data_IF_827978525969
#
_entry.id   IF_827978525969
#
_cell.length_a   1.000
_cell.length_b   1.000
_cell.length_c   1.000
_cell.angle_alpha   90.00
_cell.angle_beta   90.00
_cell.angle_gamma   90.00
#
_symmetry.space_group_name_H-M   'P 1'
#
loop_
_entity.id
_entity.type
_entity.pdbx_description
1 polymer ?
#
# COMPACT_ATOMS: atom_id res chain seq x y z
N UNK A 1 38.93 35.45 -18.45
CA UNK A 1 38.46 35.35 -16.91
C UNK A 1 36.52 35.25 -16.66
N UNK A 2 36.32 35.69 -17.60
CA UNK A 2 34.73 35.96 -17.62
C UNK A 2 33.80 33.73 -17.50
N UNK A 3 34.37 33.38 -18.37
CA UNK A 3 34.00 32.15 -18.54
C UNK A 3 33.97 30.88 -17.36
N UNK A 4 34.60 31.46 -16.58
CA UNK A 4 35.50 30.47 -15.50
C UNK A 4 34.24 31.02 -14.27
N UNK A 5 33.25 32.02 -14.16
CA UNK A 5 32.64 32.46 -13.25
C UNK A 5 31.02 31.68 -13.69
N UNK A 6 30.90 31.47 -15.11
CA UNK A 6 29.96 31.31 -15.62
C UNK A 6 29.31 29.66 -15.34
N UNK A 7 30.63 28.89 -15.58
CA UNK A 7 30.93 27.52 -15.01
C UNK A 7 30.75 27.19 -13.67
N UNK A 8 31.24 27.94 -12.92
CA UNK A 8 31.36 27.66 -11.37
C UNK A 8 29.70 27.79 -11.19
N UNK A 9 29.00 28.91 -11.60
CA UNK A 9 27.64 28.98 -11.22
C UNK A 9 26.98 27.87 -11.42
N UNK A 10 27.19 27.41 -12.66
CA UNK A 10 26.68 26.15 -13.64
C UNK A 10 26.44 24.82 -12.92
N UNK A 11 27.71 24.79 -12.05
CA UNK A 11 28.09 23.77 -11.20
C UNK A 11 27.36 23.68 -9.92
N UNK A 12 27.36 24.91 -9.45
CA UNK A 12 26.69 25.01 -7.80
C UNK A 12 25.08 24.55 -8.03
N UNK A 13 24.38 25.33 -9.20
CA UNK A 13 22.95 25.21 -9.43
C UNK A 13 22.78 23.75 -9.77
N UNK A 14 23.47 22.93 -10.32
CA UNK A 14 23.31 21.34 -10.71
C UNK A 14 23.51 20.78 -9.39
N UNK A 15 24.41 21.16 -8.21
CA UNK A 15 24.55 21.09 -7.00
C UNK A 15 23.09 20.75 -6.24
N UNK A 16 23.08 22.01 -6.12
CA UNK A 16 22.05 22.85 -5.31
C UNK A 16 20.20 21.84 -6.11
N UNK A 17 20.23 21.72 -6.82
CA UNK A 17 19.19 20.89 -8.18
C UNK A 17 19.48 19.63 -7.49
N UNK A 18 20.60 18.71 -7.77
CA UNK A 18 20.48 17.59 -6.98
C UNK A 18 20.33 17.20 -5.42
N UNK A 19 21.09 17.87 -4.99
CA UNK A 19 20.14 18.15 -3.33
C UNK A 19 18.94 18.05 -2.98
N UNK A 20 18.19 19.59 -3.73
CA UNK A 20 16.86 19.09 -3.66
C UNK A 20 15.63 18.36 -4.18
N UNK A 21 16.27 17.55 -5.37
CA UNK A 21 15.87 16.63 -5.78
C UNK A 21 16.19 15.24 -4.86
N UNK A 22 17.44 14.75 -4.04
CA UNK A 22 17.63 13.94 -3.13
C UNK A 22 16.60 14.14 -2.14
N UNK A 23 16.73 15.30 -1.17
CA UNK A 23 15.50 15.26 -0.46
C UNK A 23 14.04 15.66 -0.62
N UNK A 24 13.78 15.45 -1.57
CA UNK A 24 12.12 15.62 -2.19
C UNK A 24 11.82 14.46 -2.33
N UNK A 25 13.06 13.47 -2.74
CA UNK A 25 12.62 11.85 -3.59
C UNK A 25 13.24 10.78 -2.33
N UNK A 26 13.01 11.16 -1.20
CA UNK A 26 14.09 10.30 -0.49
C UNK A 26 13.20 9.31 -0.18
N UNK A 27 13.38 8.17 0.24
CA UNK A 27 12.55 6.77 0.28
C UNK A 27 12.29 6.49 1.72
N UNK A 28 10.95 6.55 1.94
CA UNK A 28 10.15 6.00 2.94
C UNK A 28 10.38 4.60 3.23
N UNK A 29 9.70 4.52 5.13
CA UNK A 29 9.31 2.53 4.95
C UNK A 29 8.01 2.94 5.61
N UNK A 30 7.04 2.68 5.40
CA UNK A 30 5.63 1.72 5.85
C UNK A 30 5.64 0.85 7.10
N UNK A 31 5.83 0.53 8.07
CA UNK A 31 5.52 -0.64 8.70
C UNK A 31 3.90 -0.97 9.74
N UNK A 32 3.68 -1.77 10.01
CA UNK A 32 2.31 -1.53 10.94
C UNK A 32 2.28 -3.18 11.94
N UNK A 33 1.29 -3.38 12.33
CA UNK A 33 0.93 -4.38 13.26
C UNK A 33 -0.67 -4.47 12.59
N UNK A 34 -0.71 -5.69 11.90
CA UNK A 34 -2.65 -5.77 11.83
C UNK A 34 -2.52 -7.29 12.76
N UNK A 35 -3.90 -6.98 13.28
CA UNK A 35 -4.96 -7.93 14.54
C UNK A 35 -5.99 -8.18 14.49
N UNK A 36 -6.54 -9.42 14.81
CA UNK A 36 -7.84 -9.78 14.72
C UNK A 36 -8.32 -10.18 16.17
N UNK A 37 -9.64 -9.99 16.68
CA UNK A 37 -10.02 -10.81 17.88
C UNK A 37 -10.16 -12.34 17.58
N UNK A 38 -9.39 -12.71 18.42
CA UNK A 38 -10.21 -14.28 17.49
C UNK A 38 -11.37 -15.15 18.28
N UNK A 39 -11.73 -14.52 19.82
CA UNK A 39 -12.82 -14.95 20.57
C UNK A 39 -12.42 -13.77 21.83
N UNK A 40 -13.72 -13.83 22.18
CA UNK A 40 -13.95 -12.52 23.35
C UNK A 40 -12.75 -13.74 24.92
N UNK A 41 -12.52 -14.95 24.80
CA UNK A 41 -11.54 -15.00 26.12
C UNK A 41 -10.58 -15.09 25.53
N UNK A 42 -9.90 -14.99 24.39
CA UNK A 42 -8.33 -15.63 23.90
C UNK A 42 -8.11 -13.97 23.63
N UNK A 43 -8.70 -12.99 23.19
CA UNK A 43 -8.66 -11.92 22.90
C UNK A 43 -7.65 -11.34 21.58
N UNK A 44 -7.41 -10.34 21.28
CA UNK A 44 -6.10 -10.12 20.35
C UNK A 44 -5.17 -10.85 19.62
N UNK A 45 -5.26 -11.02 18.59
CA UNK A 45 -3.95 -12.19 17.81
C UNK A 45 -3.47 -11.34 16.98
N UNK A 46 -1.87 -11.52 16.11
CA UNK A 46 -1.50 -11.28 15.26
C UNK A 46 -2.38 -11.60 13.92
N UNK A 47 -2.80 -11.04 13.30
CA UNK A 47 -3.38 -11.43 11.89
C UNK A 47 -2.33 -11.98 11.05
N UNK A 48 -1.55 -13.37 10.98
CA UNK A 48 -0.75 -14.22 10.09
C UNK A 48 -0.78 -13.73 8.61
N UNK A 49 0.24 -13.20 7.97
CA UNK A 49 -0.47 -13.76 6.24
C UNK A 49 -1.83 -12.41 5.82
N UNK A 50 -1.89 -11.98 6.85
CA UNK A 50 -2.90 -10.72 6.11
C UNK A 50 -2.01 -9.82 4.90
N UNK A 51 -2.74 -9.25 4.17
CA UNK A 51 -1.58 -8.26 3.15
C UNK A 51 -2.47 -6.90 3.06
N UNK A 52 -1.22 -5.95 2.60
CA UNK A 52 -1.30 -4.63 3.12
C UNK A 52 -0.62 -4.65 1.45
N UNK A 53 -1.56 -3.83 0.80
CA UNK A 53 -1.22 -3.41 -0.67
C UNK A 53 -1.64 -1.61 -0.82
N UNK A 54 -0.68 -1.18 -1.62
CA UNK A 54 -0.39 0.13 -1.58
C UNK A 54 -0.17 0.65 -2.85
N UNK A 55 -1.49 1.53 -3.15
CA UNK A 55 -1.93 2.07 -4.57
C UNK A 55 -1.59 3.13 -4.79
N UNK A 56 -0.75 3.57 -5.52
CA UNK A 56 -0.50 5.57 -5.60
C UNK A 56 -1.76 6.55 -6.12
N UNK A 57 -1.81 7.25 -5.16
CA UNK A 57 -3.33 7.70 -5.19
C UNK A 57 -3.23 8.41 -6.85
N UNK A 58 -2.61 8.92 -7.84
CA UNK A 58 -2.49 9.33 -8.94
C UNK A 58 -1.97 8.38 -10.00
N UNK A 59 -2.61 7.71 -10.99
CA UNK A 59 -1.55 7.15 -11.84
C UNK A 59 -2.19 7.42 -12.95
N UNK A 60 -0.17 7.29 -14.33
CA UNK A 60 -0.76 7.58 -15.60
C UNK A 60 -1.87 6.98 -16.58
N UNK A 61 -1.75 5.76 -16.37
CA UNK A 61 -2.57 4.45 -16.95
C UNK A 61 -2.82 3.61 -15.50
N UNK A 62 -4.21 2.85 -16.30
CA UNK A 62 -4.64 1.61 -15.47
C UNK A 62 -3.30 0.63 -15.52
N UNK A 63 -2.90 -0.23 -14.68
CA UNK A 63 -2.53 -1.40 -14.59
C UNK A 63 -3.27 -2.37 -15.98
N UNK A 64 -2.26 -3.30 -16.77
CA UNK A 64 -2.65 -4.40 -17.67
C UNK A 64 -3.00 -5.72 -16.24
N UNK A 65 -4.24 -6.46 -17.16
CA UNK A 65 -4.94 -7.73 -16.33
C UNK A 65 -3.84 -8.33 -15.97
N UNK A 66 -2.43 -8.78 -16.41
CA UNK A 66 -1.09 -9.20 -16.13
C UNK A 66 -0.26 -8.82 -14.93
N UNK A 67 -0.34 -7.53 -15.11
CA UNK A 67 0.46 -6.36 -13.76
C UNK A 67 -0.51 -6.33 -12.64
N UNK A 68 -1.55 -6.65 -12.80
CA UNK A 68 -2.61 -6.47 -11.82
C UNK A 68 -2.60 -7.85 -11.18
N UNK A 69 -2.56 -9.16 -11.80
CA UNK A 69 -2.95 -10.40 -11.21
C UNK A 69 -1.63 -10.89 -10.62
N UNK A 70 -0.28 -10.13 -11.12
CA UNK A 70 0.65 -10.55 -10.71
C UNK A 70 0.86 -9.52 -9.33
N UNK A 71 0.42 -8.41 -9.41
CA UNK A 71 0.80 -7.79 -7.94
C UNK A 71 -0.22 -8.23 -6.62
N UNK A 72 -1.60 -8.72 -6.94
CA UNK A 72 -2.51 -9.19 -6.09
C UNK A 72 -2.23 -10.48 -5.73
N UNK A 73 -1.56 -11.40 -6.43
CA UNK A 73 -0.58 -11.99 -5.84
C UNK A 73 0.38 -12.39 -4.89
N UNK A 74 0.93 -11.03 -4.80
CA UNK A 74 1.68 -11.20 -4.05
C UNK A 74 3.34 -11.79 -5.15
N UNK A 75 3.21 -11.58 -6.36
CA UNK A 75 4.62 -11.90 -7.07
C UNK A 75 5.22 -10.83 -7.88
N UNK A 76 4.93 -9.88 -8.19
CA UNK A 76 5.95 -8.40 -8.25
C UNK A 76 4.85 -7.48 -8.33
N UNK A 77 5.26 -6.48 -8.10
CA UNK A 77 4.94 -4.95 -7.92
C UNK A 77 4.87 -3.98 -9.15
N UNK A 78 4.24 -3.64 -9.64
CA UNK A 78 4.23 -2.26 -10.79
C UNK A 78 5.26 -0.85 -9.91
N UNK A 79 5.94 -0.50 -10.98
CA UNK A 79 6.14 0.84 -10.52
C UNK A 79 5.39 1.77 -9.88
N UNK A 80 5.95 2.39 -8.47
CA UNK A 80 5.10 2.76 -7.51
C UNK A 80 4.33 1.86 -6.59
N UNK A 81 3.97 0.89 -7.12
CA UNK A 81 2.72 0.29 -5.86
C UNK A 81 3.55 -0.96 -5.00
N UNK A 82 2.77 -1.02 -4.14
CA UNK A 82 3.52 -1.68 -2.64
C UNK A 82 2.94 -2.95 -2.36
N UNK A 83 3.71 -4.30 -1.82
CA UNK A 83 2.87 -5.09 -0.92
C UNK A 83 3.79 -4.99 0.02
N UNK A 84 3.21 -5.90 0.92
CA UNK A 84 3.06 -6.84 2.18
C UNK A 84 2.27 -7.67 2.86
N UNK A 85 3.81 -8.94 3.06
CA UNK A 85 2.40 -9.71 3.86
C UNK A 85 3.04 -9.40 5.57
N UNK A 86 2.10 -9.85 6.38
CA UNK A 86 2.46 -9.55 7.58
C UNK A 86 3.10 -11.30 8.15
N UNK A 87 4.00 -10.67 9.09
CA UNK A 87 5.08 -12.13 9.47
C UNK A 87 4.28 -12.91 10.58
N UNK A 88 4.60 -13.79 11.21
CA UNK A 88 4.09 -14.70 12.22
C UNK A 88 3.65 -13.88 13.68
N UNK A 89 4.31 -13.00 13.58
CA UNK A 89 3.73 -11.52 14.82
C UNK A 89 2.87 -10.66 14.01
N UNK A 90 2.16 -10.76 13.42
CA UNK A 90 1.61 -9.92 11.97
C UNK A 90 2.31 -8.57 11.71
N UNK A 91 3.48 -8.10 12.10
CA UNK A 91 3.85 -7.04 11.62
C UNK A 91 4.05 -7.11 10.16
N UNK A 92 4.56 -5.98 9.52
CA UNK A 92 4.79 -5.99 8.22
C UNK A 92 5.61 -4.66 7.87
N UNK A 93 6.46 -4.21 6.43
CA UNK A 93 7.34 -3.83 6.46
C UNK A 93 7.39 -3.40 5.03
N UNK A 94 7.52 -2.08 4.55
CA UNK A 94 7.52 -2.29 3.55
C UNK A 94 8.38 -1.10 3.35
N UNK A 95 9.97 -1.03 2.49
CA UNK A 95 10.93 -0.41 2.28
C UNK A 95 10.78 0.31 0.79
N UNK A 96 12.01 1.52 0.97
CA UNK A 96 12.20 2.02 -0.26
C UNK A 96 10.64 2.79 -1.20
N UNK A 97 9.69 3.21 -0.20
CA UNK A 97 8.51 3.73 -0.61
C UNK A 97 8.88 5.42 -1.36
N UNK A 98 8.15 5.51 -2.19
CA UNK A 98 8.56 6.35 -2.47
C UNK A 98 7.25 7.95 -2.17
N UNK A 99 7.87 9.27 -1.68
CA UNK A 99 7.09 9.66 -1.46
C UNK A 99 5.89 10.46 -2.62
N UNK A 100 4.70 10.67 -1.80
CA UNK A 100 3.51 10.65 -2.64
C UNK A 100 1.92 9.76 -1.53
N UNK A 101 0.89 10.57 -2.06
CA UNK A 101 -0.45 10.22 -1.61
C UNK A 101 -0.03 8.35 -1.96
N UNK A 102 -1.35 8.00 -1.09
CA UNK A 102 -1.43 6.39 -1.41
C UNK A 102 -2.66 6.08 -0.98
N UNK A 103 -3.49 4.97 -1.23
CA UNK A 103 -4.61 4.09 -1.35
C UNK A 103 -4.23 2.77 -0.63
N UNK A 104 -4.03 2.96 0.66
CA UNK A 104 -3.97 1.80 1.30
C UNK A 104 -5.39 0.86 1.86
N UNK A 105 -5.25 -0.62 1.16
CA UNK A 105 -6.28 -1.63 1.39
C UNK A 105 -5.13 -2.84 2.26
N UNK A 106 -6.14 -3.14 2.96
CA UNK A 106 -5.28 -4.27 4.03
C UNK A 106 -6.82 -5.20 4.00
N UNK A 107 -6.11 -6.61 3.72
CA UNK A 107 -6.78 -7.76 3.65
C UNK A 107 -6.46 -8.33 5.08
N UNK A 108 -7.60 -8.77 5.77
CA UNK A 108 -7.14 -10.05 6.60
C UNK A 108 -6.66 -11.22 6.05
N UNK A 109 -5.79 -12.19 6.47
CA UNK A 109 -6.13 -13.63 6.32
C UNK A 109 -6.64 -14.87 7.65
N UNK A 110 -7.64 -13.72 8.61
CA UNK A 110 -8.19 -14.68 9.88
C UNK A 110 -9.34 -14.31 10.40
N UNK A 111 -9.60 -12.79 10.18
CA UNK A 111 -11.34 -12.49 10.28
C UNK A 111 -11.89 -12.75 8.93
N UNK A 112 -12.86 -13.17 9.32
CA UNK A 112 -14.10 -12.85 8.23
C UNK A 112 -15.06 -11.95 7.89
N UNK A 113 -15.28 -11.97 7.38
CA UNK A 113 -16.53 -10.46 6.59
C UNK A 113 -18.14 -11.11 6.89
N UNK A 114 -19.17 -10.21 7.07
CA UNK A 114 -20.45 -10.45 7.27
C UNK A 114 -20.92 -9.85 5.53
N UNK A 115 -21.07 -11.10 5.01
CA UNK A 115 -21.25 -11.40 3.20
C UNK A 115 -22.55 -11.23 2.85
N UNK A 116 -23.25 -10.60 4.30
CA UNK A 116 -24.82 -10.35 3.43
C UNK A 116 -24.72 -8.89 3.67
N UNK A 117 -24.25 -8.09 4.84
CA UNK A 117 -24.28 -6.52 5.33
C UNK A 117 -22.90 -6.27 4.71
N UNK A 118 -21.81 -6.53 4.27
CA UNK A 118 -20.71 -6.08 4.35
C UNK A 118 -20.68 -5.89 2.23
N UNK A 119 -20.99 -4.44 1.99
CA UNK A 119 -21.03 -3.90 0.46
C UNK A 119 -19.53 -3.92 -0.18
N UNK A 120 -19.47 -4.39 -1.23
CA UNK A 120 -18.02 -3.95 -1.93
C UNK A 120 -17.94 -2.76 -2.90
N UNK A 121 -19.18 -2.10 -2.81
CA UNK A 121 -19.03 -1.20 -4.00
C UNK A 121 -18.36 0.05 -3.70
N UNK A 122 -18.25 0.21 -2.29
CA UNK A 122 -17.13 1.35 -2.21
C UNK A 122 -15.33 1.15 -2.67
N UNK A 123 -14.98 -0.43 -3.08
CA UNK A 123 -13.56 -0.70 -2.97
C UNK A 123 -13.48 -1.50 -4.45
N UNK A 124 -14.93 -1.38 -5.04
CA UNK A 124 -14.87 -1.59 -6.26
C UNK A 124 -14.36 -0.50 -7.06
N UNK A 125 -15.34 0.73 -6.65
CA UNK A 125 -15.14 2.15 -7.16
C UNK A 125 -14.18 2.78 -7.25
N UNK A 126 -13.50 2.41 -5.70
CA UNK A 126 -11.67 2.98 -5.97
C UNK A 126 -10.80 2.00 -6.83
N UNK A 127 -10.98 1.06 -6.46
CA UNK A 127 -10.35 -0.17 -7.89
C UNK A 127 -10.65 0.31 -9.23
N UNK A 128 -11.51 0.51 -9.87
CA UNK A 128 -11.99 1.03 -10.92
C UNK A 128 -11.12 1.99 -11.17
N UNK A 129 -10.49 2.86 -10.73
CA UNK A 129 -9.54 3.84 -10.93
C UNK A 129 -8.28 3.28 -11.42
N UNK A 130 -7.88 2.06 -11.24
CA UNK A 130 -6.86 1.54 -11.28
C UNK A 130 -6.47 0.48 -12.34
N UNK A 131 -7.72 -0.82 -11.97
CA UNK A 131 -7.66 -1.75 -13.03
C UNK A 131 -8.92 -1.89 -13.97
N UNK A 132 -8.78 -3.25 -14.72
CA UNK A 132 -10.03 -3.58 -15.89
C UNK A 132 -11.45 -4.12 -14.66
N UNK A 133 -12.59 -4.06 -14.89
CA UNK A 133 -13.53 -4.48 -13.84
C UNK A 133 -13.24 -6.11 -13.80
N UNK A 134 -12.59 -6.66 -15.04
CA UNK A 134 -12.42 -8.51 -14.67
C UNK A 134 -11.87 -8.52 -13.41
N UNK A 135 -10.45 -7.63 -13.39
CA UNK A 135 -9.22 -7.92 -12.06
C UNK A 135 -10.05 -7.43 -11.25
N UNK A 136 -10.66 -6.20 -11.09
CA UNK A 136 -11.95 -6.28 -9.50
C UNK A 136 -12.41 -7.58 -9.20
N UNK A 137 -13.37 -8.04 -10.21
CA UNK A 137 -13.97 -9.16 -10.02
C UNK A 137 -13.27 -10.76 -9.14
N UNK A 138 -11.70 -10.26 -9.85
CA UNK A 138 -10.57 -11.47 -9.45
C UNK A 138 -10.55 -11.27 -8.58
N UNK A 139 -9.69 -9.84 -7.83
CA UNK A 139 -9.81 -8.96 -6.67
C UNK A 139 -10.56 -9.63 -5.25
N UNK A 140 -11.64 -9.18 -5.64
CA UNK A 140 -12.55 -10.25 -4.70
C UNK A 140 -12.68 -10.87 -4.41
N UNK A 141 -13.09 -12.12 -5.74
CA UNK A 141 -13.37 -13.58 -5.18
C UNK A 141 -11.86 -14.14 -4.52
N UNK A 142 -10.44 -13.14 -4.57
CA UNK A 142 -9.02 -13.74 -4.23
C UNK A 142 -8.99 -13.13 -3.13
N UNK A 143 -9.55 -12.04 -3.36
CA UNK A 143 -8.92 -11.34 -1.35
C UNK A 143 -10.14 -11.14 -0.73
N UNK A 144 -11.22 -11.05 -0.80
CA UNK A 144 -12.18 -10.03 -0.33
C UNK A 144 -13.20 -11.66 0.05
N UNK A 145 -13.22 -12.06 -0.75
CA UNK A 145 -14.67 -12.85 -0.83
C UNK A 145 -15.59 -13.37 0.62
N UNK A 146 -14.48 -14.10 1.44
CA UNK A 146 -14.92 -13.98 3.11
C UNK A 146 -13.86 -13.27 4.19
N UNK A 147 -13.24 -12.64 3.35
CA UNK A 147 -12.55 -11.96 4.39
C UNK A 147 -12.67 -10.66 4.12
N UNK A 148 -12.28 -10.11 6.11
CA UNK A 148 -12.56 -8.64 6.35
C UNK A 148 -11.26 -7.65 5.32
N UNK A 149 -11.71 -6.21 4.89
CA UNK A 149 -10.35 -5.57 4.70
C UNK A 149 -10.82 -4.63 5.18
N UNK A 150 -9.53 -3.48 5.28
CA UNK A 150 -9.42 -2.12 5.68
C UNK A 150 -8.95 -1.39 4.29
N UNK A 151 -9.72 0.22 4.12
CA UNK A 151 -8.90 1.07 3.20
C UNK A 151 -8.59 2.24 3.86
N UNK A 152 -7.19 3.06 3.69
CA UNK A 152 -7.14 3.95 4.53
C UNK A 152 -6.08 5.13 3.38
N UNK A 153 -6.38 6.21 3.40
CA UNK A 153 -5.66 7.08 2.66
C UNK A 153 -4.56 7.90 3.16
N UNK A 154 -3.42 7.63 3.15
CA UNK A 154 -2.03 8.14 3.44
C UNK A 154 -1.11 9.15 3.00
N UNK A 155 -0.62 9.49 2.93
CA UNK A 155 0.87 10.88 2.79
C UNK A 155 1.89 10.45 3.43
N UNK A 156 2.46 10.02 2.36
CA UNK A 156 4.15 9.48 2.60
C UNK A 156 5.37 10.18 2.25
N UNK A 157 5.92 10.79 3.32
CA UNK A 157 6.57 12.42 3.30
C UNK A 157 8.10 11.88 2.69
N UNK A 158 9.19 12.31 2.24
CA UNK A 158 10.54 12.29 2.23
C UNK A 158 11.10 11.79 3.41
N UNK A 159 12.02 10.56 3.34
CA UNK A 159 12.51 10.22 4.25
C UNK A 159 11.92 9.63 5.73
N UNK A 160 10.80 9.35 5.59
CA UNK A 160 9.50 9.37 6.86
C UNK A 160 9.21 7.78 7.00
N UNK A 161 8.85 7.56 8.75
CA UNK A 161 8.65 6.34 8.64
C UNK A 161 7.15 6.12 9.28
N UNK A 162 6.55 5.80 8.54
CA UNK A 162 5.16 5.96 8.56
C UNK A 162 4.46 4.09 9.31
N UNK A 163 3.66 4.44 10.49
CA UNK A 163 3.29 3.25 11.23
C UNK A 163 1.18 3.40 10.51
N UNK A 164 1.04 2.27 10.05
CA UNK A 164 -0.36 2.10 9.46
C UNK A 164 -0.79 0.60 10.06
N UNK A 165 -1.59 0.29 11.05
CA UNK A 165 -1.70 -0.81 11.89
C UNK A 165 -3.42 -0.57 11.71
N UNK A 166 -4.04 -1.94 11.87
CA UNK A 166 -4.95 -2.39 11.86
C UNK A 166 -5.84 -3.22 12.33
N UNK A 167 -7.09 -3.49 13.43
CA UNK A 167 -7.13 -4.37 14.16
C UNK A 167 -8.71 -4.68 13.61
N UNK A 168 -9.04 -5.79 13.16
CA UNK A 168 -9.90 -6.33 12.34
C UNK A 168 -11.26 -6.60 13.42
N UNK A 169 -11.15 -6.82 14.31
CA UNK A 169 -12.05 -6.84 15.92
C UNK A 169 -12.60 -8.30 15.57
N UNK A 170 -13.91 -8.86 15.96
CA UNK A 170 -14.10 -10.47 15.86
C UNK A 170 -14.80 -10.57 14.36
N UNK A 171 -14.67 -12.15 14.32
CA UNK A 171 -14.83 -12.64 12.72
C UNK A 171 -16.36 -12.61 13.19
N UNK A 172 -16.79 -12.74 11.82
CA UNK A 172 -18.56 -13.69 11.48
C UNK A 172 -18.23 -14.36 11.14
N UNK A 173 -19.57 -15.16 11.25
CA UNK A 173 -19.29 -16.78 10.79
C UNK A 173 -20.69 -17.03 10.13
#
# INVERSE_FOLDING_TARGET
MKYKKEIIISIIILIIFSCIFYIFNRPATINGLITWQYNDLIGTKPDVGATVFLMPDKIDKKLSDDEADSYFLGIESPKGYYYAKTDGNGNYDIQDVAPGKYNVIIVSNSAKRNIIDDDNDYIRDKLSNYISENMIDYFDTSNLYVWKYETKDIEVKPGSNLTVSHDFENTYY
#
